data_IF_996282568865
#
_entry.id   IF_996282568865
#
_cell.length_a   1.000
_cell.length_b   1.000
_cell.length_c   1.000
_cell.angle_alpha   90.00
_cell.angle_beta   90.00
_cell.angle_gamma   90.00
#
_symmetry.space_group_name_H-M   'P 1'
#
loop_
_entity.id
_entity.type
_entity.pdbx_description
1 polymer ?
#
# COMPACT_ATOMS: atom_id res chain seq x y z
N UNK A 1 20.18 -24.67 -22.09
CA UNK A 1 19.09 -24.29 -23.00
C UNK A 1 18.41 -23.62 -21.63
N UNK A 2 17.97 -24.57 -20.87
CA UNK A 2 17.18 -24.01 -19.62
C UNK A 2 17.45 -22.19 -18.55
N UNK A 3 19.28 -22.73 -18.83
CA UNK A 3 19.60 -21.20 -18.04
C UNK A 3 19.52 -19.69 -18.85
N UNK A 4 19.73 -19.96 -20.47
CA UNK A 4 19.50 -19.10 -21.37
C UNK A 4 18.22 -18.92 -21.43
N UNK A 5 17.13 -19.21 -21.31
CA UNK A 5 15.79 -19.17 -21.18
C UNK A 5 15.24 -18.43 -20.06
N UNK A 6 15.93 -18.86 -18.65
CA UNK A 6 15.75 -18.18 -17.59
C UNK A 6 16.25 -16.69 -17.57
N UNK A 7 17.49 -16.49 -18.18
CA UNK A 7 18.08 -15.72 -18.01
C UNK A 7 17.16 -14.38 -19.23
N UNK A 8 16.76 -14.66 -20.21
CA UNK A 8 15.52 -13.84 -20.85
C UNK A 8 14.17 -13.46 -20.14
N UNK A 9 14.26 -14.59 -19.60
CA UNK A 9 12.57 -13.53 -18.54
C UNK A 9 12.83 -12.97 -17.01
N UNK A 10 14.49 -13.45 -16.42
CA UNK A 10 14.78 -12.18 -15.60
C UNK A 10 14.86 -10.68 -15.91
N UNK A 11 15.45 -10.65 -17.36
CA UNK A 11 15.48 -9.06 -17.69
C UNK A 11 14.12 -8.53 -18.21
N UNK A 12 13.48 -9.17 -18.81
CA UNK A 12 11.82 -8.43 -19.24
C UNK A 12 11.30 -8.32 -17.85
N UNK A 13 11.23 -8.75 -16.65
CA UNK A 13 10.65 -8.62 -15.17
C UNK A 13 11.28 -7.65 -14.75
N UNK A 14 12.86 -7.15 -14.89
CA UNK A 14 13.60 -6.24 -14.86
C UNK A 14 13.15 -4.95 -15.40
N UNK A 15 12.68 -4.75 -16.80
CA UNK A 15 12.53 -3.58 -17.64
C UNK A 15 11.09 -3.56 -16.94
N UNK A 16 10.44 -4.12 -16.84
CA UNK A 16 9.33 -3.76 -16.52
C UNK A 16 9.05 -2.77 -15.22
N UNK A 17 10.15 -3.54 -14.24
CA UNK A 17 10.06 -2.74 -13.00
C UNK A 17 10.88 -1.94 -13.16
N UNK A 18 11.70 -1.06 -13.44
CA UNK A 18 12.31 -0.04 -13.57
C UNK A 18 11.38 0.93 -14.90
N UNK A 19 10.68 0.27 -15.93
CA UNK A 19 9.72 1.40 -16.41
C UNK A 19 8.84 1.31 -15.73
N UNK A 20 8.54 1.12 -14.83
CA UNK A 20 6.99 1.40 -13.60
C UNK A 20 7.91 2.66 -12.95
N UNK A 21 8.94 2.03 -11.91
CA UNK A 21 9.90 3.29 -11.12
C UNK A 21 10.26 4.16 -12.13
N UNK A 22 10.92 4.17 -12.65
CA UNK A 22 10.84 5.36 -13.66
C UNK A 22 9.66 6.25 -13.79
N UNK A 23 8.54 5.63 -14.45
CA UNK A 23 6.97 6.35 -14.47
C UNK A 23 7.18 6.81 -13.37
N UNK A 24 7.01 6.37 -12.20
CA UNK A 24 6.58 6.61 -10.60
C UNK A 24 7.39 7.94 -10.28
N UNK A 25 9.04 8.01 -10.39
CA UNK A 25 9.32 9.28 -10.55
C UNK A 25 9.31 10.24 -10.89
N UNK A 26 9.75 9.99 -12.72
CA UNK A 26 8.76 11.03 -13.67
C UNK A 26 7.88 11.85 -13.25
N UNK A 27 6.35 11.21 -13.39
CA UNK A 27 5.28 11.54 -12.82
C UNK A 27 5.24 12.12 -11.55
N UNK A 28 5.89 11.74 -10.50
CA UNK A 28 5.67 12.57 -9.45
C UNK A 28 6.75 14.13 -9.22
N UNK A 29 7.83 13.76 -10.22
CA UNK A 29 8.98 15.32 -9.94
C UNK A 29 7.69 16.19 -10.98
N UNK A 30 7.25 15.62 -12.16
CA UNK A 30 6.34 16.40 -13.07
C UNK A 30 4.92 17.00 -12.12
N UNK A 31 4.46 16.00 -11.37
CA UNK A 31 3.38 16.75 -10.57
C UNK A 31 3.66 17.48 -9.64
N UNK A 32 5.23 17.46 -9.00
CA UNK A 32 5.48 18.88 -7.93
C UNK A 32 5.56 19.86 -9.16
N UNK A 33 6.64 19.57 -10.13
CA UNK A 33 7.08 20.57 -10.71
C UNK A 33 5.40 22.00 -11.19
N UNK A 34 4.53 21.05 -11.29
CA UNK A 34 2.98 21.40 -11.72
C UNK A 34 2.21 22.27 -10.12
N UNK A 35 2.61 21.71 -8.89
CA UNK A 35 2.45 22.34 -8.06
C UNK A 35 2.54 23.35 -7.28
N UNK A 36 3.83 23.76 -7.63
CA UNK A 36 4.60 25.36 -7.20
C UNK A 36 4.17 26.72 -7.76
N UNK A 37 3.66 27.54 -7.09
CA UNK A 37 2.89 28.66 -7.93
C UNK A 37 4.29 29.40 -8.77
N UNK A 38 4.10 29.38 -9.57
CA UNK A 38 4.61 29.73 -10.90
C UNK A 38 4.57 30.94 -11.75
N UNK A 39 4.90 31.89 -11.51
CA UNK A 39 4.34 33.40 -11.90
C UNK A 39 4.78 33.06 -13.52
N UNK A 40 3.67 33.62 -14.44
CA UNK A 40 3.51 33.85 -15.91
C UNK A 40 2.08 32.96 -16.06
N UNK A 41 1.89 33.04 -17.67
CA UNK A 41 0.83 32.39 -18.18
C UNK A 41 0.86 31.13 -18.38
N UNK A 42 1.83 30.62 -17.89
CA UNK A 42 1.68 28.54 -17.67
C UNK A 42 1.68 28.30 -16.87
N UNK A 43 2.13 29.19 -15.26
CA UNK A 43 1.59 29.34 -14.19
C UNK A 43 -0.01 29.21 -14.19
N UNK A 44 -0.37 30.18 -14.40
CA UNK A 44 -2.25 30.54 -14.02
C UNK A 44 -2.69 29.28 -14.87
N UNK A 45 -2.71 29.20 -16.35
CA UNK A 45 -3.02 28.20 -17.17
C UNK A 45 -3.05 26.49 -16.15
N UNK A 46 -2.16 25.93 -15.35
CA UNK A 46 -2.14 25.28 -14.27
C UNK A 46 -2.84 25.23 -13.30
N UNK A 47 -2.38 26.47 -12.79
CA UNK A 47 -3.83 26.77 -11.51
C UNK A 47 -4.98 26.50 -12.20
N UNK A 48 -5.38 26.90 -13.24
CA UNK A 48 -7.16 27.03 -13.67
C UNK A 48 -7.14 25.37 -14.06
N UNK A 49 -6.56 24.81 -14.52
CA UNK A 49 -6.47 23.54 -15.14
C UNK A 49 -6.88 22.59 -13.80
N UNK A 50 -5.70 22.74 -12.56
CA UNK A 50 -5.69 22.18 -11.50
C UNK A 50 -6.85 22.00 -10.40
N UNK A 51 -7.45 23.46 -10.64
CA UNK A 51 -9.01 23.87 -10.07
C UNK A 51 -10.25 22.87 -10.43
N UNK A 52 -10.19 22.50 -12.10
CA UNK A 52 -11.37 22.13 -12.72
C UNK A 52 -11.64 20.67 -12.11
N UNK A 53 -12.81 20.25 -11.69
CA UNK A 53 -13.55 18.74 -11.10
C UNK A 53 -13.10 18.03 -12.05
N UNK A 54 -12.27 18.11 -13.59
CA UNK A 54 -11.67 17.09 -14.63
C UNK A 54 -10.62 16.68 -14.19
N UNK A 55 -9.39 17.83 -13.82
CA UNK A 55 -8.37 17.55 -13.59
C UNK A 55 -8.21 16.18 -12.07
N UNK A 56 -9.29 16.38 -11.09
CA UNK A 56 -9.71 15.44 -10.36
C UNK A 56 -9.85 13.79 -10.75
N UNK A 57 -10.42 13.61 -11.68
CA UNK A 57 -11.17 12.51 -12.64
C UNK A 57 -10.17 12.10 -12.97
N UNK A 58 -8.81 13.21 -13.75
CA UNK A 58 -7.83 12.81 -14.76
C UNK A 58 -6.81 11.91 -13.90
N UNK A 59 -6.98 12.41 -12.71
CA UNK A 59 -5.51 12.03 -11.80
C UNK A 59 -5.87 10.77 -11.25
N UNK A 60 -7.63 10.58 -11.07
CA UNK A 60 -7.83 8.97 -10.46
C UNK A 60 -7.40 8.18 -11.62
N UNK A 61 -8.46 8.61 -13.09
CA UNK A 61 -7.49 7.63 -13.99
C UNK A 61 -6.21 7.38 -14.69
N UNK A 62 -5.47 8.00 -14.25
CA UNK A 62 -3.62 8.39 -14.40
C UNK A 62 -3.47 7.35 -13.48
N UNK A 63 -4.12 7.57 -12.26
CA UNK A 63 -3.65 6.37 -10.99
C UNK A 63 -4.35 5.08 -11.51
N UNK A 64 -5.31 4.66 -11.64
CA UNK A 64 -5.72 3.57 -12.02
C UNK A 64 -4.86 3.10 -12.88
N UNK A 65 -4.61 3.32 -13.95
CA UNK A 65 -3.77 3.08 -15.18
C UNK A 65 -1.92 3.27 -14.91
N UNK A 66 -2.24 3.44 -13.91
CA UNK A 66 -0.76 3.01 -13.09
C UNK A 66 -0.56 1.84 -12.23
N UNK A 67 -1.54 2.06 -11.48
CA UNK A 67 -1.35 0.90 -10.40
C UNK A 67 -1.94 -0.15 -11.06
N UNK A 68 -2.70 -0.49 -11.87
CA UNK A 68 -3.65 -1.92 -12.41
C UNK A 68 -3.05 -2.37 -13.78
N UNK A 69 -3.22 -0.56 -14.87
CA UNK A 69 -2.33 -1.24 -16.39
C UNK A 69 -0.91 -1.70 -16.25
N UNK A 70 -0.32 -1.03 -15.50
CA UNK A 70 1.42 -1.23 -15.76
C UNK A 70 1.51 -3.19 -15.32
N UNK A 71 1.46 -3.39 -14.30
CA UNK A 71 0.95 -4.69 -13.81
C UNK A 71 0.22 -5.92 -14.86
N UNK A 72 -0.74 -5.27 -15.20
CA UNK A 72 -1.25 -5.87 -16.40
C UNK A 72 -0.74 -6.27 -17.98
N UNK A 73 -0.63 -4.80 -17.92
CA UNK A 73 0.94 -4.51 -19.09
C UNK A 73 1.92 -5.85 -19.15
N UNK A 74 2.40 -5.83 -18.13
CA UNK A 74 3.19 -6.81 -17.68
C UNK A 74 3.11 -8.66 -17.41
N UNK A 75 1.86 -8.67 -17.25
CA UNK A 75 1.38 -9.83 -17.15
C UNK A 75 0.78 -10.26 -18.79
N UNK A 76 0.10 -9.34 -19.31
CA UNK A 76 -0.36 -10.14 -20.75
C UNK A 76 0.76 -9.88 -21.92
N UNK A 77 1.40 -8.57 -21.91
CA UNK A 77 2.42 -8.79 -22.85
C UNK A 77 3.92 -8.81 -22.77
N UNK A 78 4.17 -9.02 -21.36
CA UNK A 78 5.55 -9.22 -20.80
C UNK A 78 5.94 -10.82 -21.13
N UNK A 79 5.61 -11.54 -21.93
CA UNK A 79 5.80 -13.25 -21.95
C UNK A 79 6.32 -13.59 -20.60
N UNK A 80 6.01 -13.63 -19.74
CA UNK A 80 6.38 -14.10 -18.10
C UNK A 80 7.29 -13.37 -17.39
N UNK A 81 7.24 -12.13 -17.77
CA UNK A 81 7.33 -11.10 -16.77
C UNK A 81 7.17 -10.91 -15.45
N UNK A 82 6.12 -11.10 -15.43
CA UNK A 82 5.23 -11.27 -14.07
C UNK A 82 4.43 -12.38 -14.02
N UNK A 83 5.17 -13.43 -12.42
CA UNK A 83 4.30 -15.05 -12.66
C UNK A 83 2.94 -14.45 -11.09
N UNK A 84 2.50 -15.33 -12.09
CA UNK A 84 0.88 -14.86 -11.25
C UNK A 84 0.62 -15.16 -9.60
N UNK A 85 1.13 -16.58 -9.53
CA UNK A 85 1.72 -17.57 -7.87
C UNK A 85 2.39 -16.00 -7.40
N UNK A 86 3.29 -15.23 -7.72
CA UNK A 86 4.39 -14.41 -7.23
C UNK A 86 3.56 -12.95 -6.99
N UNK A 87 2.44 -12.50 -7.76
CA UNK A 87 1.18 -11.66 -7.82
C UNK A 87 0.54 -12.22 -5.80
N UNK A 88 0.78 -13.33 -6.09
CA UNK A 88 -0.19 -14.02 -4.73
C UNK A 88 -1.82 -13.82 -5.90
N UNK A 89 -1.95 -14.07 -7.26
CA UNK A 89 -2.82 -14.72 -7.90
C UNK A 89 -2.72 -16.15 -7.48
N UNK A 90 -2.40 -16.99 -6.65
CA UNK A 90 -2.86 -18.03 -6.51
C UNK A 90 -4.72 -17.83 -6.33
N UNK A 91 -5.30 -18.95 -6.82
CA UNK A 91 -6.65 -19.81 -6.54
C UNK A 91 -6.62 -19.69 -5.02
N UNK A 92 -7.30 -18.73 -5.03
CA UNK A 92 -8.29 -19.04 -3.00
C UNK A 92 -8.98 -20.44 -4.02
N UNK A 93 -8.93 -21.08 -3.42
CA UNK A 93 -9.38 -22.60 -3.78
C UNK A 93 -10.89 -22.31 -2.44
N UNK A 94 -11.49 -21.44 -3.25
CA UNK A 94 -13.15 -21.40 -3.01
C UNK A 94 -13.82 -22.67 -3.31
N UNK A 95 -14.25 -22.92 -2.79
CA UNK A 95 -14.94 -24.24 -3.01
C UNK A 95 -16.53 -24.13 -3.54
N UNK A 96 -16.70 -23.16 -4.60
CA UNK A 96 -18.11 -22.75 -5.43
C UNK A 96 -17.83 -22.84 -6.63
N UNK A 97 -16.91 -23.73 -7.15
CA UNK A 97 -16.71 -23.99 -8.62
C UNK A 97 -17.09 -25.58 -8.79
N UNK A 98 -17.89 -26.04 -9.17
CA UNK A 98 -18.52 -26.44 -10.29
C UNK A 98 -18.30 -28.49 -10.12
N UNK A 99 -17.94 -29.12 -9.16
CA UNK A 99 -17.34 -30.54 -9.24
C UNK A 99 -18.14 -30.79 -8.11
N UNK A 100 -19.40 -31.58 -8.28
CA UNK A 100 -20.60 -32.16 -7.64
C UNK A 100 -19.79 -33.19 -6.42
N UNK A 101 -18.86 -33.72 -6.47
CA UNK A 101 -18.05 -34.62 -5.82
C UNK A 101 -17.44 -33.91 -4.31
N UNK A 102 -17.36 -32.53 -4.27
CA UNK A 102 -16.60 -31.98 -3.37
C UNK A 102 -17.08 -31.14 -2.20
N UNK A 103 -19.16 -31.26 -2.22
CA UNK A 103 -19.52 -30.84 -0.72
C UNK A 103 -19.62 -31.49 0.19
N UNK A 104 -18.97 -33.31 0.07
CA UNK A 104 -18.82 -33.84 1.06
C UNK A 104 -17.08 -33.29 2.13
N UNK A 105 -16.43 -32.49 1.17
CA UNK A 105 -15.21 -31.85 1.75
C UNK A 105 -15.30 -30.33 2.31
N UNK A 106 -16.18 -29.91 1.69
CA UNK A 106 -16.46 -28.54 1.97
C UNK A 106 -17.12 -28.24 3.54
N UNK A 107 -17.69 -29.12 4.32
CA UNK A 107 -18.41 -29.39 5.33
C UNK A 107 -17.19 -29.85 6.51
N UNK A 108 -16.48 -31.25 5.79
CA UNK A 108 -15.24 -31.57 6.51
C UNK A 108 -14.45 -31.10 6.99
N UNK A 109 -14.29 -29.57 5.66
CA UNK A 109 -12.69 -28.39 6.50
C UNK A 109 -13.27 -27.12 6.87
N UNK A 110 -14.35 -26.90 7.34
CA UNK A 110 -14.37 -25.70 8.32
C UNK A 110 -13.75 -25.63 9.15
N UNK A 111 -13.19 -26.32 9.84
CA UNK A 111 -12.44 -26.37 10.82
C UNK A 111 -11.03 -25.35 10.14
N UNK A 112 -10.66 -26.13 9.22
CA UNK A 112 -9.20 -25.44 8.35
C UNK A 112 -9.63 -24.10 8.07
N UNK A 113 -10.89 -23.77 7.15
CA UNK A 113 -11.14 -22.31 7.40
C UNK A 113 -11.85 -21.17 8.53
N UNK A 114 -11.81 -22.28 9.85
CA UNK A 114 -11.76 -20.94 11.03
C UNK A 114 -10.59 -21.09 11.70
N UNK A 115 -9.74 -22.07 11.61
CA UNK A 115 -7.74 -22.03 11.39
C UNK A 115 -7.77 -20.65 11.01
N UNK A 116 -8.27 -20.79 9.49
CA UNK A 116 -7.08 -19.49 8.46
C UNK A 116 -7.96 -18.11 8.89
N UNK A 117 -9.20 -18.29 8.60
CA UNK A 117 -10.08 -16.78 9.31
C UNK A 117 -9.24 -16.73 10.72
N UNK A 118 -9.01 -17.47 11.78
CA UNK A 118 -8.71 -16.76 13.14
C UNK A 118 -7.19 -16.76 12.97
N UNK A 119 -6.37 -17.52 12.19
CA UNK A 119 -4.92 -16.45 11.57
C UNK A 119 -5.02 -15.16 11.08
N UNK A 120 -5.39 -15.00 10.65
CA UNK A 120 -5.87 -13.58 9.31
C UNK A 120 -6.29 -12.15 10.71
N UNK A 121 -7.29 -12.93 11.66
CA UNK A 121 -8.01 -11.89 12.38
C UNK A 121 -6.72 -11.95 13.93
N UNK A 122 -6.13 -12.77 14.15
CA UNK A 122 -4.95 -12.12 14.98
C UNK A 122 -3.64 -11.41 14.15
N UNK A 123 -3.59 -12.00 12.89
CA UNK A 123 -2.38 -11.14 12.52
C UNK A 123 -3.21 -9.61 11.95
N UNK A 124 -3.94 -9.23 11.93
CA UNK A 124 -4.76 -7.98 11.68
C UNK A 124 -4.70 -7.44 13.32
N UNK A 125 -4.83 -8.06 14.42
CA UNK A 125 -4.75 -7.70 15.69
C UNK A 125 -3.73 -7.49 15.99
N UNK A 126 -2.50 -8.20 15.93
CA UNK A 126 -1.03 -7.68 15.63
C UNK A 126 -0.75 -6.85 15.03
N UNK A 127 -1.07 -6.43 13.67
CA UNK A 127 -0.96 -5.08 13.10
C UNK A 127 -1.63 -3.88 13.51
N UNK A 128 -2.56 -4.36 14.08
CA UNK A 128 -3.11 -2.97 14.73
C UNK A 128 -2.85 -2.69 15.79
N UNK A 129 -2.38 -3.74 17.04
CA UNK A 129 -1.46 -3.37 18.12
C UNK A 129 -0.21 -2.66 17.59
N UNK A 130 0.75 -3.35 16.96
CA UNK A 130 1.81 -2.45 16.35
C UNK A 130 1.91 -1.38 15.99
N UNK A 131 1.02 -1.18 15.27
CA UNK A 131 0.59 0.77 14.64
C UNK A 131 0.08 1.56 16.13
N UNK A 132 -0.85 0.78 17.05
CA UNK A 132 -1.06 1.78 17.87
C UNK A 132 -0.07 1.71 19.05
N UNK A 133 1.06 0.92 18.95
CA UNK A 133 2.21 1.07 19.80
C UNK A 133 2.88 2.47 19.15
N UNK A 134 3.01 2.47 17.74
CA UNK A 134 3.86 3.21 17.27
C UNK A 134 3.33 4.90 17.42
N UNK A 135 1.79 4.66 17.18
CA UNK A 135 1.31 6.14 17.55
C UNK A 135 1.03 6.66 18.84
N UNK A 136 0.90 5.72 20.20
CA UNK A 136 1.38 6.05 21.16
C UNK A 136 2.70 6.67 21.63
N UNK A 137 3.92 5.75 21.49
CA UNK A 137 5.33 6.45 21.67
C UNK A 137 5.00 7.81 20.58
N UNK A 138 4.90 7.69 19.34
CA UNK A 138 4.90 8.82 18.95
C UNK A 138 4.18 9.97 19.91
N UNK A 139 3.08 9.89 19.77
CA UNK A 139 2.18 10.76 20.90
C UNK A 139 3.25 11.25 21.70
N UNK A 140 3.66 10.33 22.54
CA UNK A 140 4.43 10.56 24.07
C UNK A 140 6.05 11.08 23.86
N UNK A 141 6.04 11.11 22.71
CA UNK A 141 7.66 11.73 22.18
C UNK A 141 7.70 13.19 22.06
N UNK A 142 5.53 13.84 21.39
CA UNK A 142 5.17 14.93 20.81
C UNK A 142 5.34 15.55 22.36
N UNK A 143 4.40 14.71 23.51
CA UNK A 143 3.98 15.65 24.67
C UNK A 143 5.28 15.98 25.47
N UNK A 144 6.44 15.28 25.00
CA UNK A 144 7.89 15.79 26.12
C UNK A 144 8.40 16.75 25.49
N UNK A 145 7.82 17.30 24.27
CA UNK A 145 8.43 18.49 23.83
C UNK A 145 7.49 19.90 23.83
N UNK A 146 6.09 19.48 24.35
CA UNK A 146 5.40 21.19 24.72
C UNK A 146 4.73 21.10 23.63
N UNK A 147 4.52 20.52 22.20
CA UNK A 147 3.74 20.91 21.12
C UNK A 147 2.50 20.62 21.30
N UNK A 148 1.42 21.44 21.23
CA UNK A 148 -0.18 21.16 20.95
C UNK A 148 -0.30 19.97 19.81
N UNK A 149 -1.58 19.24 20.76
CA UNK A 149 -1.86 17.77 20.21
C UNK A 149 -2.59 18.10 18.39
N UNK A 150 -3.02 19.38 18.73
CA UNK A 150 -3.94 20.53 17.51
C UNK A 150 -3.28 20.28 16.27
N UNK A 151 -1.63 19.75 16.39
CA UNK A 151 -0.87 20.21 15.32
C UNK A 151 -0.97 18.92 14.31
N UNK A 152 -1.58 17.79 15.16
CA UNK A 152 -1.58 16.76 14.41
C UNK A 152 -3.12 16.43 14.28
N UNK A 153 -3.46 16.77 12.41
CA UNK A 153 -4.35 16.70 11.94
C UNK A 153 -3.96 15.24 11.28
N UNK A 154 -4.36 14.02 11.60
CA UNK A 154 -4.45 12.93 11.49
C UNK A 154 -5.05 13.05 9.90
N UNK A 155 -4.44 13.53 8.83
CA UNK A 155 -5.25 13.51 7.47
C UNK A 155 -5.31 12.37 6.85
N UNK A 156 -6.99 11.56 6.92
CA UNK A 156 -7.55 10.48 6.47
C UNK A 156 -8.09 9.91 7.56
N UNK A 157 -8.43 10.37 8.69
CA UNK A 157 -9.51 10.04 9.55
C UNK A 157 -11.06 10.43 9.08
N UNK A 158 -11.49 11.17 8.25
CA UNK A 158 -12.72 11.29 7.47
C UNK A 158 -12.96 10.23 6.27
N UNK A 159 -11.83 9.67 6.11
CA UNK A 159 -11.84 8.72 4.82
C UNK A 159 -13.48 7.38 4.96
N UNK A 160 -13.82 7.50 3.72
CA UNK A 160 -14.79 6.06 3.70
C UNK A 160 -13.85 4.97 4.22
N UNK A 161 -14.74 3.39 4.94
CA UNK A 161 -14.34 2.35 4.29
C UNK A 161 -14.04 1.39 2.96
N UNK A 162 -14.90 2.39 1.74
CA UNK A 162 -14.79 1.56 0.24
C UNK A 162 -13.12 2.87 0.10
N UNK A 163 -13.39 3.57 0.37
CA UNK A 163 -11.97 4.74 -0.35
C UNK A 163 -10.38 3.93 0.78
N UNK A 164 -10.56 3.66 1.87
CA UNK A 164 -9.46 2.63 2.56
C UNK A 164 -9.64 1.07 1.65
N UNK A 165 -10.26 0.46 1.11
CA UNK A 165 -10.26 -0.39 0.78
C UNK A 165 -9.69 -0.35 -0.98
N UNK A 166 -9.80 0.43 -1.78
CA UNK A 166 -9.27 1.08 -2.82
C UNK A 166 -7.39 1.36 -2.78
N UNK A 167 -7.45 2.19 -1.87
CA UNK A 167 -6.22 2.18 -1.26
C UNK A 167 -5.62 1.65 -0.70
N UNK A 168 -6.27 0.81 -0.41
CA UNK A 168 -5.49 -1.02 -0.16
C UNK A 168 -4.91 -1.82 -1.26
N UNK A 169 -6.17 -1.85 -2.40
CA UNK A 169 -6.24 -2.70 -3.17
C UNK A 169 -4.58 -1.95 -4.38
N UNK A 170 -4.55 -0.73 -4.43
CA UNK A 170 -3.70 0.23 -5.32
C UNK A 170 -2.64 -0.27 -4.69
N UNK A 171 -2.35 -0.07 -3.42
CA UNK A 171 -0.96 -0.36 -2.75
C UNK A 171 -0.49 -1.81 -2.62
N UNK A 172 -1.50 -2.79 -2.45
CA UNK A 172 -1.24 -4.42 -2.45
C UNK A 172 -0.20 -4.68 -4.13
N UNK A 173 -1.51 -4.24 -4.78
CA UNK A 173 -1.19 -4.34 -6.63
C UNK A 173 -0.13 -3.92 -6.61
N UNK A 174 0.54 -2.55 -6.17
CA UNK A 174 1.90 -1.96 -6.60
C UNK A 174 3.05 -2.96 -5.97
N UNK A 175 2.39 -2.92 -4.59
CA UNK A 175 3.72 -4.09 -3.86
C UNK A 175 3.79 -5.49 -4.73
N UNK A 176 3.07 -5.91 -5.39
CA UNK A 176 3.10 -7.37 -5.97
C UNK A 176 3.66 -6.90 -6.94
N UNK A 177 3.92 -6.08 -7.79
CA UNK A 177 4.74 -6.21 -8.90
C UNK A 177 6.02 -5.59 -8.35
N UNK A 178 6.57 -4.62 -7.39
CA UNK A 178 7.82 -4.42 -6.92
C UNK A 178 8.71 -5.44 -6.46
N UNK A 179 7.73 -6.69 -5.95
CA UNK A 179 8.37 -7.41 -5.20
C UNK A 179 8.51 -8.54 -6.40
N UNK A 180 7.88 -8.81 -7.28
CA UNK A 180 7.85 -10.06 -8.46
C UNK A 180 9.49 -10.51 -9.02
N UNK A 181 9.84 -9.20 -9.89
CA UNK A 181 11.15 -9.29 -10.19
C UNK A 181 12.39 -9.71 -9.41
N UNK A 182 12.37 -8.81 -7.88
CA UNK A 182 12.84 -9.58 -6.80
C UNK A 182 12.83 -10.99 -6.77
N UNK A 183 11.59 -11.72 -6.37
CA UNK A 183 11.47 -12.72 -6.15
C UNK A 183 12.25 -13.95 -7.21
N UNK A 184 11.73 -13.26 -8.11
CA UNK A 184 11.67 -13.96 -9.34
C UNK A 184 13.66 -14.34 -9.42
N UNK A 185 14.38 -13.16 -9.05
CA UNK A 185 15.88 -13.17 -9.33
C UNK A 185 16.44 -14.00 -8.28
N UNK A 186 15.99 -13.53 -7.04
CA UNK A 186 16.54 -14.34 -6.00
C UNK A 186 16.23 -16.26 -6.21
N UNK A 187 15.17 -16.60 -6.30
CA UNK A 187 14.72 -17.65 -6.03
C UNK A 187 15.58 -18.64 -7.15
N UNK A 188 16.69 -18.32 -7.69
CA UNK A 188 17.52 -19.00 -8.50
C UNK A 188 19.21 -19.18 -7.81
N UNK A 189 19.29 -18.33 -6.58
CA UNK A 189 19.88 -18.01 -6.33
C UNK A 189 20.34 -18.33 -4.66
N UNK A 190 19.32 -18.45 -3.79
CA UNK A 190 18.98 -18.62 -2.66
C UNK A 190 17.38 -19.66 -2.63
N UNK A 191 17.43 -20.28 -1.49
CA UNK A 191 16.25 -21.09 -1.37
C UNK A 191 15.46 -20.74 -0.76
N UNK A 192 15.55 -19.26 0.36
CA UNK A 192 14.70 -18.33 1.07
C UNK A 192 14.45 -17.42 -0.14
N UNK A 193 14.67 -17.51 -1.64
CA UNK A 193 14.29 -15.72 -2.66
C UNK A 193 13.20 -15.72 -2.41
N UNK A 194 12.05 -16.54 -2.12
CA UNK A 194 10.92 -15.67 -1.67
C UNK A 194 11.05 -14.61 -0.29
N UNK A 195 11.28 -15.03 0.55
CA UNK A 195 11.69 -14.24 1.53
C UNK A 195 12.37 -12.89 1.65
N UNK A 196 13.57 -13.06 0.80
CA UNK A 196 14.14 -11.90 0.34
C UNK A 196 14.10 -10.97 -0.53
N UNK A 197 13.56 -11.87 -1.60
CA UNK A 197 12.74 -11.01 -2.64
C UNK A 197 11.36 -9.78 -2.11
N UNK A 198 10.75 -10.30 -1.61
CA UNK A 198 9.27 -9.22 -0.45
C UNK A 198 10.69 -8.19 0.04
N UNK A 199 11.48 -8.47 0.79
CA UNK A 199 12.40 -7.36 1.53
C UNK A 199 12.77 -6.49 0.42
N UNK A 200 13.33 -7.16 -0.86
CA UNK A 200 14.36 -6.23 -1.90
C UNK A 200 13.07 -5.96 -2.61
N UNK A 201 12.19 -5.84 -2.56
CA UNK A 201 10.66 -5.35 -3.22
C UNK A 201 10.23 -3.90 -2.19
N UNK A 202 10.51 -4.12 -1.00
CA UNK A 202 10.17 -2.87 -0.31
C UNK A 202 11.49 -1.99 -0.12
N UNK A 203 12.52 -2.38 -0.27
CA UNK A 203 13.53 -1.02 -0.54
C UNK A 203 13.66 -0.83 -1.58
N UNK A 204 13.07 -1.29 -2.83
CA UNK A 204 12.62 -0.32 -4.14
C UNK A 204 11.49 0.30 -3.91
N UNK A 205 10.53 -0.32 -2.96
CA UNK A 205 9.06 1.14 -2.69
C UNK A 205 9.61 2.46 -1.91
N UNK A 206 10.96 2.28 -0.85
CA UNK A 206 11.52 2.81 -0.46
C UNK A 206 12.57 3.95 -1.15
N UNK A 207 13.11 3.22 -1.96
CA UNK A 207 13.92 4.17 -2.97
C UNK A 207 12.79 5.21 -3.83
N UNK A 208 11.62 4.26 -4.44
CA UNK A 208 10.76 5.61 -4.75
C UNK A 208 10.57 6.29 -4.34
N UNK A 209 10.06 5.97 -3.09
CA UNK A 209 9.71 7.15 -2.02
C UNK A 209 10.68 8.43 -1.58
N UNK A 210 12.21 7.97 -1.74
CA UNK A 210 13.02 8.86 -1.38
C UNK A 210 13.50 9.61 -2.82
N UNK A 211 13.37 8.96 -4.04
CA UNK A 211 13.44 9.98 -5.10
C UNK A 211 11.94 11.00 -5.78
N UNK A 212 10.67 10.63 -4.88
CA UNK A 212 9.45 11.54 -4.55
C UNK A 212 9.68 12.57 -4.34
N UNK A 213 10.00 14.12 -4.43
CA UNK A 213 9.96 14.70 -4.09
C UNK A 213 8.57 15.32 -2.67
N UNK A 214 7.54 14.58 -2.82
CA UNK A 214 6.23 15.08 -2.06
C UNK A 214 6.55 14.20 -0.79
N UNK A 215 7.94 13.09 -0.68
CA UNK A 215 7.93 12.28 0.35
C UNK A 215 8.83 13.09 0.92
N UNK A 216 10.05 13.68 0.51
CA UNK A 216 11.13 14.30 0.74
C UNK A 216 10.80 15.42 1.78
N UNK A 217 9.92 16.55 1.05
CA UNK A 217 9.54 17.72 1.64
C UNK A 217 8.62 17.38 2.43
N UNK A 218 7.51 16.49 2.88
CA UNK A 218 6.71 15.77 3.39
C UNK A 218 7.29 15.04 4.92
N UNK A 219 8.72 14.38 4.97
CA UNK A 219 9.30 14.37 6.22
C UNK A 219 9.69 15.48 6.93
N UNK A 220 10.57 16.36 5.56
CA UNK A 220 10.92 17.12 6.21
C UNK A 220 10.45 18.01 7.47
N UNK A 221 9.02 18.36 6.90
CA UNK A 221 8.11 19.05 7.38
C UNK A 221 7.43 17.95 8.49
N UNK A 222 8.05 18.57 9.89
CA UNK A 222 7.22 18.16 10.78
C UNK A 222 5.85 17.80 11.08
N UNK A 223 5.14 18.38 10.82
CA UNK A 223 3.17 18.74 10.68
C UNK A 223 3.11 17.42 9.70
N UNK A 224 3.52 16.35 8.39
CA UNK A 224 3.83 15.90 7.88
C UNK A 224 4.09 14.67 7.90
N UNK A 225 5.14 14.24 8.53
CA UNK A 225 6.14 13.67 8.66
C UNK A 225 5.38 12.51 9.34
N UNK A 226 4.21 12.36 10.35
CA UNK A 226 4.16 11.34 11.12
C UNK A 226 3.31 10.12 9.82
N UNK A 227 2.13 11.17 9.37
CA UNK A 227 1.45 10.04 8.39
C UNK A 227 2.35 9.69 7.07
N UNK A 228 3.71 10.20 6.85
CA UNK A 228 4.31 9.51 6.00
C UNK A 228 5.28 8.50 6.84
N UNK A 229 5.52 8.62 7.29
CA UNK A 229 6.41 7.55 8.66
C UNK A 229 5.26 6.30 8.78
N UNK A 230 4.22 6.75 9.27
CA UNK A 230 2.62 5.73 9.19
C UNK A 230 2.95 4.64 7.94
N UNK A 231 2.76 5.73 6.98
CA UNK A 231 2.49 5.07 5.67
C UNK A 231 3.51 4.36 5.33
N UNK A 232 4.68 4.48 5.90
CA UNK A 232 6.06 3.36 5.61
C UNK A 232 6.04 1.94 6.64
N UNK A 233 5.53 3.00 7.83
CA UNK A 233 5.00 1.06 8.59
C UNK A 233 3.80 0.47 8.43
N UNK A 234 2.89 0.80 7.96
CA UNK A 234 2.02 -0.03 6.86
C UNK A 234 2.70 -0.74 5.61
N UNK A 235 3.51 -0.05 4.81
CA UNK A 235 4.45 -0.77 3.71
C UNK A 235 4.58 -1.55 4.62
N UNK A 236 5.62 -1.71 5.50
CA UNK A 236 6.56 -2.76 6.27
C UNK A 236 5.29 -3.82 6.95
N UNK A 237 4.30 -3.72 7.52
CA UNK A 237 3.36 -4.56 7.90
C UNK A 237 2.66 -5.67 6.78
N UNK A 238 2.58 -4.64 5.48
CA UNK A 238 1.89 -5.31 4.00
C UNK A 238 3.10 -6.69 3.79
N UNK A 239 3.75 -5.99 3.80
CA UNK A 239 5.58 -7.35 3.43
C UNK A 239 5.18 -8.32 4.27
N UNK A 240 5.01 -7.93 5.38
CA UNK A 240 4.57 -9.19 6.61
C UNK A 240 3.66 -9.97 6.31
N UNK A 241 2.29 -9.40 5.92
CA UNK A 241 0.60 -9.49 5.49
C UNK A 241 1.27 -10.68 4.31
N UNK A 242 1.70 -10.19 3.26
CA UNK A 242 1.97 -11.05 2.20
C UNK A 242 2.77 -11.90 2.64
N UNK A 243 3.78 -11.96 3.18
CA UNK A 243 4.99 -13.20 3.49
C UNK A 243 4.05 -14.88 3.70
N UNK A 244 3.11 -14.09 4.91
CA UNK A 244 2.78 -15.54 5.40
C UNK A 244 1.12 -15.38 4.62
N UNK A 245 0.60 -14.98 4.40
CA UNK A 245 -0.48 -15.11 3.38
C UNK A 245 -0.37 -15.78 1.75
N UNK A 246 0.45 -15.52 0.75
CA UNK A 246 1.21 -15.42 -0.26
C UNK A 246 0.28 -15.08 -1.39
N UNK A 247 -1.10 -13.91 -0.62
CA UNK A 247 -2.35 -14.75 -1.55
C UNK A 247 -2.82 -12.79 -1.63
N UNK A 248 -2.83 -12.11 -3.30
CA UNK A 248 -2.84 -10.59 -3.45
C UNK A 248 -4.52 -9.97 -2.33
N UNK A 249 -5.37 -11.24 -2.71
CA UNK A 249 -6.38 -10.58 -1.87
C UNK A 249 -6.52 -10.72 -0.94
N UNK A 250 -6.41 -11.88 0.26
CA UNK A 250 -6.00 -11.89 1.96
C UNK A 250 -5.28 -10.31 1.93
N UNK A 251 -4.23 -10.33 1.50
CA UNK A 251 -3.45 -9.23 2.24
C UNK A 251 -3.78 -8.02 1.76
N UNK A 252 -4.93 -7.69 1.16
CA UNK A 252 -5.69 -6.59 0.80
C UNK A 252 -6.83 -6.34 1.62
N UNK A 253 -7.66 -7.19 1.85
CA UNK A 253 -8.21 -7.77 2.95
C UNK A 253 -7.93 -7.17 4.32
N UNK A 254 -6.50 -7.81 4.71
CA UNK A 254 -5.96 -7.51 5.38
C UNK A 254 -5.79 -6.14 5.84
N UNK A 255 -5.03 -5.50 4.90
CA UNK A 255 -4.25 -4.11 4.83
C UNK A 255 -5.55 -2.80 4.81
N UNK A 256 -6.16 -3.51 4.13
CA UNK A 256 -7.96 -2.65 4.64
C UNK A 256 -8.67 -2.77 5.90
N UNK A 257 -8.79 -3.95 6.23
CA UNK A 257 -9.50 -4.40 8.15
C UNK A 257 -8.30 -3.75 8.50
N UNK A 258 -7.26 -3.92 8.78
CA UNK A 258 -6.73 -2.66 9.75
C UNK A 258 -6.17 -1.43 9.99
N UNK A 259 -6.46 -0.68 8.58
CA UNK A 259 -6.81 0.54 7.91
C UNK A 259 -7.84 1.14 8.41
N UNK A 260 -8.74 0.11 8.50
CA UNK A 260 -10.04 0.65 8.74
C UNK A 260 -10.14 0.94 10.18
N UNK A 261 -9.88 0.01 10.67
CA UNK A 261 -9.77 -0.68 12.96
C UNK A 261 -8.56 0.53 12.78
N UNK A 262 -7.71 1.02 12.73
CA UNK A 262 -7.05 1.82 12.50
C UNK A 262 -7.26 3.68 12.80
N UNK A 263 -7.88 3.99 11.52
CA UNK A 263 -9.26 5.06 11.61
C UNK A 263 -10.43 4.80 12.65
N UNK A 264 -10.75 3.80 13.22
CA UNK A 264 -11.39 3.83 13.94
C UNK A 264 -11.51 4.08 15.67
N UNK A 265 -10.55 3.50 15.78
CA UNK A 265 -9.46 3.61 17.26
C UNK A 265 -9.14 4.98 17.26
N UNK A 266 -8.72 5.61 16.31
CA UNK A 266 -8.05 6.84 16.55
C UNK A 266 -9.19 8.31 16.63
N UNK A 267 -10.47 7.68 15.70
CA UNK A 267 -11.56 8.73 16.00
C UNK A 267 -12.16 8.28 17.35
N UNK A 268 -12.27 7.10 17.79
CA UNK A 268 -12.81 7.43 19.38
C UNK A 268 -11.63 7.57 20.36
N UNK A 269 -10.65 7.72 20.71
CA UNK A 269 -9.30 8.58 21.24
C UNK A 269 -9.75 10.36 20.71
N UNK A 270 -9.84 10.75 19.98
CA UNK A 270 -10.35 11.95 19.92
C UNK A 270 -11.39 12.73 20.04
N UNK A 271 -12.69 11.43 19.83
CA UNK A 271 -14.02 12.10 20.15
C UNK A 271 -13.96 12.24 21.38
N UNK A 272 -13.36 11.42 22.32
CA UNK A 272 -13.78 11.51 23.82
C UNK A 272 -12.50 13.01 23.95
N UNK A 273 -12.45 13.77 23.55
CA UNK A 273 -11.51 14.70 23.93
C UNK A 273 -12.23 16.08 23.62
N UNK A 274 -12.96 16.30 23.36
CA UNK A 274 -13.53 17.80 23.07
C UNK A 274 -14.21 18.06 24.22
N UNK A 275 -13.72 19.19 25.32
CA UNK A 275 -13.88 19.88 25.94
C UNK A 275 -15.49 20.17 26.01
N UNK A 276 -16.38 19.85 26.67
CA UNK A 276 -17.79 20.13 27.51
C UNK A 276 -17.49 21.65 27.40
N UNK A 277 -18.00 22.75 26.64
CA UNK A 277 -17.98 24.20 26.61
C UNK A 277 -18.36 24.67 28.10
N UNK A 278 -17.71 25.46 28.49
CA UNK A 278 -17.79 25.49 29.80
C UNK A 278 -19.06 26.80 30.30
N UNK A 279 -20.03 25.48 30.82
CA UNK A 279 -21.33 26.26 30.66
C UNK A 279 -21.44 27.26 32.27
N UNK A 280 -20.16 27.46 32.76
CA UNK A 280 -20.47 28.50 33.59
C UNK A 280 -19.78 30.13 33.51
N UNK A 281 -20.66 30.19 31.90
CA UNK A 281 -21.15 32.09 31.85
C UNK A 281 -22.09 31.82 31.05
N UNK A 282 -23.05 31.94 31.75
CA UNK A 282 -24.33 32.55 31.67
C UNK A 282 -24.93 33.22 32.67
#
# INVERSE_FOLDING_TARGET
MLDVVLDLFGQEAWLYLAGSLLLAVIGSNVAWLFRKPRLGALGEMVARFAVTPFAAYLFQLLRLFYYLGVPFAALFWGQDAVVARILGLQPLIIPLSGERHLWNSVSANWLGWVRDAGWLAAMGVVGLAGLALVGYSYRRALAATGLKEEAINVIGLDRSASELLFEAAYHEVHWAFYRNAPVLWLQRYVSEGMYWGVWLGLVLVAFEAALNPFWRQGIADRSKAPMLLMRGGWALVSAVFFLVTQNLCLAIVLHWGVSWGWTALMRQCFSSRTPEPDRSTI
#
